data_IF_488913550379
#
_entry.id   IF_488913550379
#
_cell.length_a   1.000
_cell.length_b   1.000
_cell.length_c   1.000
_cell.angle_alpha   90.00
_cell.angle_beta   90.00
_cell.angle_gamma   90.00
#
_symmetry.space_group_name_H-M   'P 1'
#
loop_
_entity.id
_entity.type
_entity.pdbx_description
1 polymer ?
#
# COMPACT_ATOMS: atom_id res chain seq x y z
N UNK A 1 27.78 48.36 31.42
CA UNK A 1 28.02 47.06 30.60
C UNK A 1 27.27 45.72 31.46
N UNK A 2 27.40 45.48 33.20
CA UNK A 2 26.41 44.74 33.30
C UNK A 2 24.82 44.27 32.74
N UNK A 3 24.13 45.30 32.42
CA UNK A 3 22.98 45.08 31.71
C UNK A 3 22.84 44.70 30.49
N UNK A 4 23.70 44.47 29.43
CA UNK A 4 23.99 44.51 28.16
C UNK A 4 23.54 43.02 28.02
N UNK A 5 24.49 42.44 28.74
CA UNK A 5 24.60 40.79 28.38
C UNK A 5 23.19 40.01 29.13
N UNK A 6 22.64 40.66 29.68
CA UNK A 6 21.48 39.81 30.29
C UNK A 6 20.32 39.91 29.70
N UNK A 7 20.49 40.78 28.34
CA UNK A 7 19.68 41.03 27.57
C UNK A 7 20.06 40.17 26.36
N UNK A 8 21.31 39.72 26.06
CA UNK A 8 21.69 39.29 24.76
C UNK A 8 22.11 37.76 25.12
N UNK A 9 21.98 37.83 26.54
CA UNK A 9 21.59 36.12 26.99
C UNK A 9 20.76 35.83 27.19
N UNK A 10 19.26 36.34 26.86
CA UNK A 10 17.64 36.27 27.17
C UNK A 10 17.48 36.26 25.26
N UNK A 11 18.35 36.75 24.57
CA UNK A 11 17.99 36.64 22.98
C UNK A 11 18.34 35.78 22.75
N UNK A 12 19.94 34.73 22.97
CA UNK A 12 20.19 33.90 23.10
C UNK A 12 19.52 32.68 23.41
N UNK A 13 19.18 32.65 24.23
CA UNK A 13 17.98 31.68 24.85
C UNK A 13 16.65 31.50 23.94
N UNK A 14 16.16 32.59 23.91
CA UNK A 14 15.23 32.65 22.87
C UNK A 14 15.58 32.37 21.57
N UNK A 15 16.60 32.33 20.70
CA UNK A 15 17.08 31.68 19.60
C UNK A 15 17.39 30.47 19.35
N UNK A 16 18.11 30.03 20.82
CA UNK A 16 18.74 28.54 20.80
C UNK A 16 16.63 28.10 21.24
N UNK A 17 15.92 28.21 22.01
CA UNK A 17 14.89 27.92 21.87
C UNK A 17 13.50 28.27 20.79
N UNK A 18 14.03 28.42 19.94
CA UNK A 18 13.08 28.65 18.55
C UNK A 18 13.96 28.21 17.74
N UNK A 19 15.08 28.07 17.84
CA UNK A 19 15.97 27.03 16.61
C UNK A 19 15.34 25.52 17.16
N UNK A 20 15.46 24.75 18.63
CA UNK A 20 14.59 24.09 19.08
C UNK A 20 13.31 24.02 18.42
N UNK A 21 12.59 24.30 18.47
CA UNK A 21 10.91 24.30 18.35
C UNK A 21 11.13 23.90 17.00
N UNK A 22 11.72 24.90 16.29
CA UNK A 22 11.22 24.91 14.67
C UNK A 22 12.50 23.88 14.18
N UNK A 23 13.01 22.65 14.42
CA UNK A 23 14.10 21.86 14.15
C UNK A 23 13.88 20.58 14.76
N UNK A 24 13.31 20.62 15.83
CA UNK A 24 13.12 19.07 16.80
C UNK A 24 12.40 18.72 16.92
N UNK A 25 11.22 19.62 16.78
CA UNK A 25 9.85 18.88 17.42
C UNK A 25 8.90 18.31 16.04
N UNK A 26 8.66 16.70 16.37
CA UNK A 26 8.42 16.48 15.01
C UNK A 26 6.63 16.41 15.08
N UNK A 27 6.29 16.98 13.96
CA UNK A 27 4.60 17.60 13.48
C UNK A 27 3.95 16.85 13.23
N UNK A 28 2.64 16.40 13.29
CA UNK A 28 1.70 15.46 13.43
C UNK A 28 1.41 15.41 11.85
N UNK A 29 2.11 15.97 11.27
CA UNK A 29 2.27 15.75 9.42
C UNK A 29 2.62 14.87 8.36
N UNK A 30 2.44 14.96 7.56
CA UNK A 30 2.86 14.21 6.34
C UNK A 30 2.82 14.90 4.97
N UNK A 31 3.89 15.57 4.20
CA UNK A 31 4.17 16.00 2.91
C UNK A 31 3.75 14.82 1.87
N UNK A 32 3.06 14.84 1.18
CA UNK A 32 2.83 14.26 0.00
C UNK A 32 2.95 14.85 -1.40
N UNK A 33 3.77 14.32 -2.31
CA UNK A 33 4.70 15.10 -3.42
C UNK A 33 4.36 13.80 -4.64
N UNK A 34 4.47 14.20 -6.21
CA UNK A 34 4.76 13.48 -7.02
C UNK A 34 5.81 13.10 -6.87
N UNK A 35 6.06 11.45 -6.72
CA UNK A 35 7.11 10.70 -7.05
C UNK A 35 7.63 10.39 -7.88
N UNK A 36 8.22 9.11 -8.49
CA UNK A 36 9.05 8.50 -9.42
C UNK A 36 8.06 7.99 -10.61
N UNK A 37 8.68 7.46 -11.70
CA UNK A 37 8.20 6.40 -12.32
C UNK A 37 8.96 5.88 -12.82
N UNK A 38 8.94 4.17 -12.45
CA UNK A 38 10.02 2.99 -12.62
C UNK A 38 9.32 1.99 -13.45
N UNK A 39 10.24 1.63 -14.59
CA UNK A 39 10.59 0.68 -15.21
C UNK A 39 9.86 -0.92 -14.56
N UNK A 40 9.12 -1.66 -15.04
CA UNK A 40 8.99 -2.37 -13.94
C UNK A 40 9.67 -3.58 -14.65
N UNK A 41 10.42 -3.67 -15.95
CA UNK A 41 11.32 -4.81 -16.43
C UNK A 41 12.07 -4.79 -15.81
N UNK A 42 12.94 -4.02 -14.90
CA UNK A 42 13.95 -4.03 -13.90
C UNK A 42 13.12 -4.76 -12.56
N UNK A 43 12.02 -4.28 -12.55
CA UNK A 43 11.98 -5.01 -10.95
C UNK A 43 11.25 -6.16 -11.04
N UNK A 44 11.00 -6.89 -11.88
CA UNK A 44 9.85 -8.19 -12.48
C UNK A 44 10.74 -9.22 -13.42
N UNK A 45 10.75 -10.01 -12.79
CA UNK A 45 11.49 -11.34 -13.69
C UNK A 45 10.32 -12.57 -13.70
N UNK A 46 10.35 -13.27 -14.88
CA UNK A 46 9.27 -14.01 -14.96
C UNK A 46 10.56 -15.10 -15.49
N UNK A 47 10.67 -15.99 -15.02
CA UNK A 47 11.32 -17.47 -15.06
C UNK A 47 10.95 -17.73 -17.07
N UNK A 48 11.63 -18.07 -17.68
CA UNK A 48 11.82 -18.26 -19.26
C UNK A 48 10.67 -17.35 -20.05
N UNK A 49 10.25 -16.05 -19.57
CA UNK A 49 9.68 -15.20 -19.54
C UNK A 49 10.19 -14.50 -20.81
N UNK A 50 9.73 -13.51 -22.29
CA UNK A 50 10.23 -12.80 -23.05
C UNK A 50 10.90 -12.00 -22.46
N UNK A 51 12.12 -10.74 -23.06
CA UNK A 51 12.48 -9.87 -22.78
C UNK A 51 12.68 -8.55 -23.57
N UNK A 52 12.10 -8.87 -24.56
CA UNK A 52 12.10 -8.19 -26.21
C UNK A 52 11.28 -6.88 -26.44
N UNK A 53 10.14 -6.47 -25.30
CA UNK A 53 9.35 -5.72 -25.56
C UNK A 53 9.85 -4.33 -25.79
N UNK A 54 9.15 -3.68 -27.19
CA UNK A 54 10.03 -2.78 -27.54
C UNK A 54 9.57 -1.14 -26.50
N UNK A 55 8.63 -1.42 -25.65
CA UNK A 55 8.00 -0.26 -25.06
C UNK A 55 8.20 -0.91 -23.53
N UNK A 56 7.51 -0.05 -22.20
CA UNK A 56 7.67 -0.20 -21.27
C UNK A 56 6.75 -0.14 -20.52
N UNK A 57 6.46 -1.16 -19.40
CA UNK A 57 5.28 -0.73 -18.19
C UNK A 57 5.92 -0.38 -16.99
N UNK A 58 5.31 0.68 -16.17
CA UNK A 58 6.09 1.82 -15.34
C UNK A 58 5.13 1.88 -14.36
N UNK A 59 5.64 1.77 -13.01
CA UNK A 59 4.73 2.05 -11.94
C UNK A 59 5.06 3.62 -11.66
N UNK A 60 3.87 4.04 -10.70
CA UNK A 60 4.00 5.34 -10.21
C UNK A 60 4.10 5.58 -8.76
N UNK A 61 4.76 6.04 -8.56
CA UNK A 61 4.49 6.65 -6.85
C UNK A 61 4.23 7.63 -6.20
N UNK A 62 4.29 7.95 -5.03
CA UNK A 62 3.79 9.20 -4.38
C UNK A 62 5.09 8.87 -3.65
N UNK A 63 5.86 10.24 -3.39
CA UNK A 63 6.65 10.76 -2.34
C UNK A 63 5.86 11.04 -1.07
N UNK A 64 5.68 10.10 0.10
CA UNK A 64 5.37 10.53 1.00
C UNK A 64 6.68 10.52 2.59
N UNK A 65 6.84 11.81 2.84
CA UNK A 65 7.82 12.36 3.97
C UNK A 65 6.95 12.85 5.19
N UNK A 66 7.69 12.17 6.18
CA UNK A 66 7.33 12.78 7.75
C UNK A 66 7.67 14.55 8.02
N UNK A 67 6.93 14.66 8.11
CA UNK A 67 7.62 16.15 8.64
C UNK A 67 8.48 16.21 9.87
N UNK A 68 9.20 16.07 10.57
CA UNK A 68 10.09 16.16 11.67
C UNK A 68 10.39 17.64 12.08
N UNK A 69 9.89 18.44 11.64
CA UNK A 69 9.99 19.76 12.52
C UNK A 69 8.88 20.62 11.83
N UNK A 70 9.24 21.98 12.49
CA UNK A 70 8.09 23.26 11.72
C UNK A 70 8.80 23.77 10.56
N UNK A 71 9.69 23.66 10.56
CA UNK A 71 10.64 24.04 8.73
C UNK A 71 10.15 23.34 7.56
N UNK A 72 9.59 22.09 7.46
CA UNK A 72 9.24 21.20 6.82
C UNK A 72 7.76 21.48 6.60
N UNK A 73 6.90 21.75 7.84
CA UNK A 73 5.04 22.02 6.98
C UNK A 73 5.48 23.15 6.35
N UNK A 74 6.14 24.58 7.17
CA UNK A 74 6.28 25.96 6.29
C UNK A 74 6.74 25.30 4.71
N UNK A 75 8.02 24.79 4.51
CA UNK A 75 7.82 24.53 3.56
C UNK A 75 6.50 24.22 2.40
N UNK A 76 6.07 23.05 3.01
CA UNK A 76 4.92 22.16 2.12
C UNK A 76 3.73 22.93 2.40
N UNK A 77 3.33 24.42 3.04
CA UNK A 77 2.62 25.06 2.86
C UNK A 77 2.62 26.22 1.48
N UNK A 78 4.03 26.22 0.83
CA UNK A 78 4.30 26.99 -0.20
C UNK A 78 4.83 26.01 -1.62
N UNK A 79 5.40 24.50 -1.18
CA UNK A 79 5.98 23.74 -2.10
C UNK A 79 4.47 23.52 -3.16
N UNK A 80 5.32 23.84 -4.43
CA UNK A 80 4.63 22.91 -5.48
C UNK A 80 4.26 21.93 -5.31
N UNK A 81 2.96 21.41 -5.81
CA UNK A 81 2.77 19.96 -5.97
C UNK A 81 2.76 19.51 -4.75
N UNK A 82 2.51 19.89 -3.45
CA UNK A 82 2.79 19.40 -2.27
C UNK A 82 1.29 19.73 -1.49
N UNK A 83 1.15 18.54 -0.75
CA UNK A 83 -0.04 18.02 -0.24
C UNK A 83 0.25 17.74 1.61
N UNK A 84 0.01 18.74 2.02
CA UNK A 84 0.17 18.58 3.63
C UNK A 84 -1.30 17.65 4.29
N UNK A 85 -0.52 16.06 4.65
CA UNK A 85 -1.67 15.85 5.70
C UNK A 85 -1.63 15.58 6.88
N UNK A 86 -2.48 15.10 7.63
CA UNK A 86 -2.40 15.31 9.39
C UNK A 86 -1.71 13.54 9.20
N UNK A 87 -0.73 13.60 10.11
CA UNK A 87 -0.53 11.78 10.68
C UNK A 87 -1.61 10.79 11.25
N UNK A 88 -2.89 11.50 11.71
CA UNK A 88 -3.83 11.02 11.97
C UNK A 88 -4.64 10.10 10.63
N UNK A 89 -4.74 10.86 9.32
CA UNK A 89 -5.59 10.83 8.54
C UNK A 89 -4.24 10.07 7.37
N UNK A 90 -3.43 9.36 7.53
CA UNK A 90 -2.43 8.94 7.10
C UNK A 90 -2.32 7.45 7.75
N UNK A 91 -1.82 7.40 8.63
CA UNK A 91 -1.46 6.55 9.52
C UNK A 91 -2.72 5.66 11.24
N UNK A 92 -3.60 6.41 10.75
CA UNK A 92 -4.57 6.75 12.03
C UNK A 92 -3.65 6.48 13.47
N UNK A 93 -3.89 5.67 14.03
CA UNK A 93 -3.42 5.40 15.67
C UNK A 93 -2.01 5.05 15.40
N UNK A 94 -1.25 4.23 13.99
CA UNK A 94 -0.24 3.23 14.42
C UNK A 94 0.85 4.36 15.04
N UNK A 95 1.95 4.16 15.00
CA UNK A 95 3.38 4.06 15.50
C UNK A 95 4.14 4.14 14.15
N UNK A 96 5.10 4.97 13.54
CA UNK A 96 5.58 5.01 12.23
C UNK A 96 6.19 3.64 11.96
N UNK A 97 6.82 2.64 12.83
CA UNK A 97 7.29 1.62 12.82
C UNK A 97 6.27 0.61 12.11
N UNK A 98 4.71 0.66 13.03
CA UNK A 98 3.83 -0.49 12.56
C UNK A 98 3.20 0.47 11.22
N UNK A 99 2.98 1.13 11.21
CA UNK A 99 2.76 1.73 9.21
C UNK A 99 3.33 1.48 8.90
N UNK A 100 5.31 1.55 8.72
CA UNK A 100 5.70 0.54 7.76
C UNK A 100 5.61 -0.77 7.78
N UNK A 101 5.41 -1.66 8.91
CA UNK A 101 5.29 -2.76 8.48
C UNK A 101 3.98 -3.28 7.80
N UNK A 102 2.63 -2.39 7.95
CA UNK A 102 1.61 -2.64 7.56
C UNK A 102 1.94 -2.35 5.50
N UNK A 103 2.67 -1.33 5.29
CA UNK A 103 2.75 -0.21 3.38
C UNK A 103 3.73 -1.58 3.17
N UNK A 104 4.61 -2.50 3.93
CA UNK A 104 5.53 -3.75 3.22
C UNK A 104 5.29 -4.85 3.62
N UNK A 105 3.46 -4.83 4.29
CA UNK A 105 2.90 -6.23 3.91
C UNK A 105 2.12 -5.75 2.68
N UNK A 106 1.31 -4.71 2.71
CA UNK A 106 0.48 -4.27 1.42
C UNK A 106 1.24 -4.67 -0.33
N UNK A 107 2.90 -4.15 0.19
CA UNK A 107 3.49 -3.73 -1.24
C UNK A 107 3.97 -5.80 -1.54
N UNK A 108 4.23 -6.49 -0.80
CA UNK A 108 4.24 -7.73 -0.98
C UNK A 108 3.26 -8.40 -1.48
N UNK A 109 1.81 -8.18 -0.30
CA UNK A 109 0.91 -8.42 -0.82
C UNK A 109 0.27 -8.58 -2.26
N UNK A 110 0.52 -7.05 -2.50
CA UNK A 110 0.08 -6.45 -4.34
C UNK A 110 1.34 -7.61 -5.01
N UNK A 111 2.12 -7.73 -4.83
CA UNK A 111 2.90 -8.25 -5.77
C UNK A 111 2.78 -10.03 -6.28
N UNK A 112 1.84 -11.02 -5.03
CA UNK A 112 1.52 -12.01 -4.87
C UNK A 112 0.22 -11.76 -5.83
N UNK A 113 -0.72 -11.11 -5.43
CA UNK A 113 -2.00 -10.59 -5.78
C UNK A 113 -2.12 -10.57 -7.72
N UNK A 114 -0.96 -9.63 -7.96
CA UNK A 114 -0.77 -9.74 -9.34
C UNK A 114 -0.05 -11.19 -9.73
N UNK A 115 0.85 -11.73 -9.30
CA UNK A 115 1.34 -12.86 -9.69
C UNK A 115 -0.54 -14.03 -10.03
N UNK A 116 -1.11 -14.09 -9.49
CA UNK A 116 -2.05 -14.77 -9.11
C UNK A 116 -3.35 -14.39 -10.35
N UNK A 117 -3.30 -12.94 -10.33
CA UNK A 117 -4.21 -12.28 -11.61
C UNK A 117 -3.67 -12.95 -12.79
N UNK A 118 -2.28 -12.55 -12.80
CA UNK A 118 -1.54 -12.16 -14.30
C UNK A 118 -1.39 -13.92 -14.71
N UNK A 119 -1.67 -15.11 -14.05
CA UNK A 119 -1.10 -16.44 -14.42
C UNK A 119 -2.70 -16.54 -14.46
N UNK A 120 -3.67 -16.31 -13.71
CA UNK A 120 -5.03 -16.69 -14.00
C UNK A 120 -5.27 -15.94 -15.76
N UNK A 121 -4.89 -14.71 -15.99
CA UNK A 121 -5.11 -13.92 -17.31
C UNK A 121 -4.59 -14.88 -18.27
N UNK A 122 -3.55 -15.19 -18.25
CA UNK A 122 -2.68 -16.22 -19.10
C UNK A 122 -2.89 -17.34 -19.51
N UNK A 123 -4.31 -18.24 -18.55
CA UNK A 123 -4.63 -19.01 -18.78
C UNK A 123 -3.66 -20.45 -18.33
N UNK A 124 -3.16 -20.35 -17.36
CA UNK A 124 -1.99 -20.64 -16.56
C UNK A 124 -2.51 -21.11 -15.29
N UNK A 125 -2.05 -22.36 -14.65
CA UNK A 125 -2.38 -23.13 -13.62
C UNK A 125 -1.27 -21.95 -12.28
N UNK A 126 -2.15 -21.71 -11.53
CA UNK A 126 -1.83 -20.77 -10.36
C UNK A 126 -3.16 -21.57 -9.19
N UNK A 127 -2.64 -21.12 -7.94
CA UNK A 127 -3.23 -21.96 -6.72
C UNK A 127 -3.34 -20.59 -5.38
N UNK A 128 -3.72 -19.77 -5.06
CA UNK A 128 -3.61 -18.97 -4.30
C UNK A 128 -3.78 -19.70 -2.84
N UNK A 129 -3.42 -19.76 -1.51
CA UNK A 129 -3.52 -20.26 -0.14
C UNK A 129 -2.79 -19.17 0.75
N UNK A 130 -4.35 -19.36 1.93
CA UNK A 130 -4.21 -19.07 2.92
C UNK A 130 -3.25 -19.30 4.04
N UNK A 131 -2.07 -18.90 4.36
CA UNK A 131 -1.52 -18.96 4.94
C UNK A 131 -1.56 -18.43 6.93
N UNK A 132 -2.35 -17.46 6.63
CA UNK A 132 -2.59 -16.74 8.18
C UNK A 132 -3.34 -15.55 7.71
N UNK A 133 -3.25 -14.92 9.22
CA UNK A 133 -4.08 -13.31 8.75
C UNK A 133 -2.75 -12.70 9.33
N UNK A 134 -2.36 -11.56 8.84
CA UNK A 134 -2.38 -10.66 9.11
C UNK A 134 -2.32 -9.44 9.53
N UNK A 135 -1.82 -9.43 10.83
CA UNK A 135 -2.49 -8.46 12.01
C UNK A 135 -2.14 -6.79 11.70
N UNK A 136 -2.88 -6.34 11.03
CA UNK A 136 -3.32 -4.96 10.48
C UNK A 136 -2.78 -3.58 11.36
N UNK A 137 -3.95 -3.87 12.74
CA UNK A 137 -4.37 -3.32 13.57
C UNK A 137 -4.47 -4.00 14.60
N UNK A 138 -3.94 -2.92 16.23
CA UNK A 138 -4.97 -3.42 17.76
C UNK A 138 -5.78 -2.43 17.78
N UNK A 139 -6.75 -2.57 18.30
CA UNK A 139 -7.60 -1.43 18.26
C UNK A 139 -7.82 -0.87 20.05
N UNK A 140 -7.37 0.22 20.32
CA UNK A 140 -7.42 1.12 21.64
C UNK A 140 -8.75 0.01 22.79
N UNK A 141 -7.63 -0.16 23.51
CA UNK A 141 -8.33 -1.52 25.33
C UNK A 141 -7.68 -2.66 24.29
N UNK A 142 -7.74 -3.22 22.80
CA UNK A 142 -6.97 -4.39 23.26
C UNK A 142 -5.85 -5.19 23.90
N UNK A 143 -6.27 -6.03 24.97
CA UNK A 143 -5.53 -7.09 25.65
C UNK A 143 -4.38 -8.01 24.38
N UNK A 144 -4.51 -8.11 23.61
CA UNK A 144 -3.83 -8.37 22.49
C UNK A 144 -2.31 -7.57 22.59
N UNK A 145 -2.09 -6.39 22.92
CA UNK A 145 -1.48 -5.52 22.83
C UNK A 145 -0.03 -6.07 24.39
N UNK A 146 1.07 -6.26 23.62
CA UNK A 146 1.79 -6.78 24.58
C UNK A 146 2.20 -8.25 24.11
N UNK A 147 1.36 -8.87 23.85
CA UNK A 147 1.53 -10.07 23.51
C UNK A 147 2.03 -10.65 22.00
N UNK A 148 0.58 -9.64 20.90
CA UNK A 148 0.85 -9.77 19.71
C UNK A 148 1.35 -7.90 18.51
N UNK A 149 1.66 -7.73 18.20
CA UNK A 149 2.19 -6.66 17.32
C UNK A 149 1.97 -6.74 15.98
N UNK A 150 1.96 -5.09 15.41
CA UNK A 150 1.24 -5.06 14.50
C UNK A 150 2.28 -6.01 13.16
N UNK A 151 2.43 -6.75 12.36
CA UNK A 151 3.00 -7.27 11.70
C UNK A 151 2.66 -8.50 11.47
N UNK A 152 2.25 -9.35 12.47
CA UNK A 152 2.28 -10.41 12.94
C UNK A 152 1.45 -11.64 11.96
N UNK A 153 1.72 -12.66 11.84
CA UNK A 153 0.34 -13.64 11.30
C UNK A 153 -0.03 -14.26 12.15
N UNK A 154 -0.74 -14.39 12.32
CA UNK A 154 -2.18 -15.34 13.00
C UNK A 154 -2.15 -16.62 12.51
N UNK A 155 -2.08 -17.88 13.02
CA UNK A 155 -1.72 -18.88 12.38
C UNK A 155 -3.09 -20.11 12.90
N UNK A 156 -3.10 -19.82 14.36
CA UNK A 156 -4.11 -20.25 15.32
C UNK A 156 -4.59 -19.69 16.37
N UNK A 157 -6.18 -19.83 16.90
CA UNK A 157 -6.54 -19.76 17.90
C UNK A 157 -7.18 -21.03 18.77
N UNK A 158 -6.48 -20.89 20.24
CA UNK A 158 -6.87 -22.23 20.51
C UNK A 158 -5.83 -23.60 19.87
N UNK A 159 -6.41 -24.70 19.37
CA UNK A 159 -6.36 -25.65 18.65
C UNK A 159 -6.54 -25.25 17.17
N UNK A 160 -7.17 -24.13 16.92
CA UNK A 160 -8.50 -23.98 15.83
C UNK A 160 -7.27 -23.26 14.16
N UNK A 161 -7.20 -24.10 13.31
CA UNK A 161 -5.87 -23.08 12.43
C UNK A 161 -6.99 -22.16 11.55
N UNK A 162 -6.07 -20.78 11.45
CA UNK A 162 -6.93 -19.68 11.12
C UNK A 162 -6.68 -19.68 9.88
N UNK A 163 -8.01 -20.02 8.65
CA UNK A 163 -8.03 -19.68 7.33
C UNK A 163 -8.69 -18.97 7.00
N UNK A 164 -10.17 -18.94 7.49
CA UNK A 164 -10.95 -17.95 7.51
C UNK A 164 -11.18 -16.99 8.89
N UNK A 165 -11.30 -15.90 8.76
CA UNK A 165 -11.80 -14.78 9.89
C UNK A 165 -13.07 -14.84 10.29
N UNK A 166 -14.12 -15.20 9.35
CA UNK A 166 -15.32 -15.84 10.14
C UNK A 166 -15.71 -16.64 11.09
N UNK A 167 -14.70 -17.74 10.60
CA UNK A 167 -14.81 -19.01 11.11
C UNK A 167 -14.27 -18.85 13.01
N UNK A 168 -12.98 -17.91 12.72
CA UNK A 168 -12.51 -17.35 14.03
C UNK A 168 -13.97 -16.88 15.02
N UNK A 169 -14.11 -15.66 14.27
CA UNK A 169 -15.36 -14.69 14.83
C UNK A 169 -16.33 -15.59 15.48
N UNK A 170 -16.66 -16.80 14.90
CA UNK A 170 -17.93 -17.77 15.23
C UNK A 170 -17.30 -18.36 16.05
N UNK A 171 -16.00 -18.69 15.89
CA UNK A 171 -15.86 -20.10 16.87
C UNK A 171 -16.00 -18.94 18.40
N UNK A 172 -15.02 -17.89 18.50
CA UNK A 172 -15.20 -16.88 20.08
C UNK A 172 -16.84 -16.66 20.29
N UNK A 173 -17.77 -16.07 19.31
CA UNK A 173 -19.05 -15.64 19.81
C UNK A 173 -19.57 -17.07 20.13
N UNK A 174 -19.53 -18.03 19.56
CA UNK A 174 -20.36 -19.47 20.29
C UNK A 174 -19.49 -20.17 21.33
N UNK A 175 -18.13 -20.34 21.47
CA UNK A 175 -18.05 -21.09 22.42
C UNK A 175 -17.26 -20.41 23.54
N UNK A 176 -16.87 -18.77 23.65
CA UNK A 176 -16.27 -18.11 24.47
C UNK A 176 -17.04 -16.57 25.16
N UNK A 177 -16.45 -16.50 26.08
CA UNK A 177 -17.00 -15.35 26.73
C UNK A 177 -15.71 -13.67 26.74
N UNK A 178 -16.76 -13.02 27.21
CA UNK A 178 -15.49 -11.73 27.57
C UNK A 178 -14.95 -11.83 28.88
N UNK A 179 -13.85 -12.11 28.33
CA UNK A 179 -12.90 -12.30 30.05
C UNK A 179 -12.33 -13.36 29.79
N UNK A 180 -13.02 -14.10 28.92
CA UNK A 180 -12.11 -15.71 28.72
C UNK A 180 -10.41 -15.64 27.95
N UNK A 181 -9.67 -16.69 28.25
CA UNK A 181 -8.27 -16.42 27.78
C UNK A 181 -8.26 -17.39 26.54
N UNK A 182 -7.41 -17.33 25.27
CA UNK A 182 -7.09 -18.14 24.24
C UNK A 182 -5.98 -17.75 23.98
N UNK A 183 -5.54 -19.26 23.35
CA UNK A 183 -4.05 -19.19 23.39
C UNK A 183 -4.13 -18.92 21.70
N UNK A 184 -3.08 -18.01 21.50
CA UNK A 184 -2.64 -17.64 20.18
C UNK A 184 -0.90 -18.41 19.31
N UNK A 185 -1.36 -19.23 18.45
CA UNK A 185 -0.09 -18.91 17.76
C UNK A 185 0.32 -18.14 16.24
N UNK A 186 1.11 -17.47 16.24
CA UNK A 186 1.39 -16.57 15.38
C UNK A 186 2.93 -16.78 14.60
N UNK A 187 2.81 -16.22 13.92
CA UNK A 187 4.41 -15.50 13.17
C UNK A 187 4.75 -14.11 13.48
N UNK A 188 6.29 -14.15 14.10
CA UNK A 188 6.60 -12.99 14.12
C UNK A 188 8.08 -13.24 13.05
N UNK A 189 8.32 -12.47 12.47
CA UNK A 189 9.77 -12.08 11.73
C UNK A 189 9.92 -13.82 11.03
N UNK A 190 9.69 -13.92 10.58
CA UNK A 190 9.29 -15.70 10.49
C UNK A 190 9.78 -16.76 11.63
N UNK A 191 9.56 -16.47 12.40
CA UNK A 191 9.32 -17.71 13.68
C UNK A 191 8.15 -17.63 14.39
N UNK A 192 7.60 -18.68 14.62
CA UNK A 192 6.36 -19.20 15.17
C UNK A 192 6.77 -18.92 17.02
N UNK A 193 5.68 -18.14 17.52
CA UNK A 193 5.24 -17.92 19.17
C UNK A 193 3.88 -17.78 19.55
N UNK A 194 3.90 -18.35 20.64
CA UNK A 194 2.50 -18.65 21.55
C UNK A 194 2.34 -17.74 22.73
N UNK A 195 1.07 -17.20 22.93
CA UNK A 195 1.00 -15.75 23.25
C UNK A 195 -0.48 -16.56 24.39
N UNK A 196 -0.91 -16.25 25.14
CA UNK A 196 -2.32 -16.04 25.97
C UNK A 196 -2.68 -14.77 26.04
N UNK A 197 -4.00 -14.20 25.15
CA UNK A 197 -4.99 -13.03 24.79
C UNK A 197 -5.87 -13.00 26.09
N UNK A 198 -6.18 -12.30 26.86
CA UNK A 198 -7.55 -12.15 27.20
C UNK A 198 -8.56 -11.73 26.52
N UNK A 199 -9.92 -11.88 26.24
CA UNK A 199 -10.83 -11.64 25.06
C UNK A 199 -11.65 -10.53 25.57
N UNK A 200 -11.89 -9.22 25.07
CA UNK A 200 -12.25 -8.16 25.13
C UNK A 200 -14.07 -8.26 24.43
N UNK A 201 -14.96 -7.22 24.75
CA UNK A 201 -16.02 -7.20 23.87
C UNK A 201 -15.75 -6.20 22.55
N UNK A 202 -16.23 -6.43 21.59
CA UNK A 202 -16.45 -5.48 20.82
C UNK A 202 -17.64 -5.48 19.62
N UNK A 203 -17.52 -4.75 18.74
CA UNK A 203 -18.59 -4.06 17.96
C UNK A 203 -19.83 -3.47 18.68
N UNK A 204 -19.83 -3.05 19.37
CA UNK A 204 -21.08 -2.49 20.66
C UNK A 204 -21.62 -3.69 21.49
N UNK A 205 -21.97 -4.75 20.24
CA UNK A 205 -22.37 -5.81 20.93
C UNK A 205 -21.97 -6.96 22.26
N UNK A 206 -20.90 -6.20 23.03
CA UNK A 206 -19.93 -6.81 23.96
C UNK A 206 -19.68 -8.58 23.24
N UNK A 207 -19.57 -8.56 21.60
CA UNK A 207 -18.69 -10.11 21.12
C UNK A 207 -17.81 -10.19 22.11
N UNK A 208 -17.35 -10.98 22.44
CA UNK A 208 -15.93 -11.79 22.58
C UNK A 208 -14.71 -12.10 21.31
N UNK A 209 -13.72 -10.74 21.31
CA UNK A 209 -13.18 -10.94 20.60
C UNK A 209 -11.52 -10.10 21.04
N UNK A 210 -10.52 -10.35 20.05
CA UNK A 210 -9.52 -9.80 20.09
C UNK A 210 -9.12 -8.49 20.32
N UNK A 211 -9.77 -7.75 19.54
CA UNK A 211 -9.69 -6.31 19.63
C UNK A 211 -8.69 -5.93 18.29
N UNK A 212 -9.06 -6.51 17.47
CA UNK A 212 -7.71 -6.67 15.86
C UNK A 212 -8.48 -6.40 14.65
N UNK A 213 -7.73 -5.79 14.07
CA UNK A 213 -7.87 -6.10 12.72
C UNK A 213 -7.11 -6.52 11.74
N UNK A 214 -7.54 -7.68 11.13
CA UNK A 214 -6.33 -8.71 10.28
C UNK A 214 -7.13 -8.80 8.87
N UNK A 215 -6.15 -9.10 8.45
CA UNK A 215 -6.40 -9.42 6.75
C UNK A 215 -5.91 -10.87 6.26
N UNK A 216 -6.32 -11.33 4.90
CA UNK A 216 -5.53 -12.97 4.94
C UNK A 216 -4.12 -12.44 4.64
N UNK A 217 -3.43 -13.17 4.96
CA UNK A 217 -1.67 -13.57 4.44
C UNK A 217 -1.85 -14.41 3.48
N UNK A 218 -1.28 -14.41 1.78
CA UNK A 218 -1.39 -15.75 1.04
C UNK A 218 -0.06 -15.64 0.88
N UNK A 219 -0.16 -17.53 0.49
CA UNK A 219 1.36 -17.79 -0.49
C UNK A 219 0.89 -18.16 -2.27
N UNK A 220 1.43 -17.82 -3.12
CA UNK A 220 1.23 -18.13 -4.12
C UNK A 220 1.62 -18.88 -5.19
N UNK A 221 1.34 -20.46 -5.24
CA UNK A 221 1.93 -21.04 -5.92
C UNK A 221 1.74 -21.25 -7.59
N UNK A 222 2.59 -20.88 -8.55
CA UNK A 222 2.46 -20.98 -9.90
C UNK A 222 3.29 -21.65 -10.63
N UNK A 223 3.27 -22.26 -12.13
CA UNK A 223 3.79 -22.41 -13.12
C UNK A 223 5.14 -22.20 -13.61
N UNK A 224 4.92 -21.11 -13.13
CA UNK A 224 6.27 -20.23 -13.37
C UNK A 224 6.80 -19.24 -12.94
N UNK A 225 7.86 -19.40 -12.37
CA UNK A 225 8.69 -18.85 -10.91
C UNK A 225 8.58 -17.24 -11.33
N UNK A 226 7.97 -16.09 -10.26
CA UNK A 226 8.18 -14.95 -10.62
C UNK A 226 9.00 -13.98 -9.94
N UNK A 227 9.66 -13.71 -9.85
CA UNK A 227 10.70 -12.90 -9.10
C UNK A 227 10.43 -11.29 -9.05
N UNK A 228 10.55 -10.87 -7.72
CA UNK A 228 10.59 -9.28 -7.98
C UNK A 228 11.57 -8.85 -7.19
N UNK A 229 12.55 -7.49 -7.27
CA UNK A 229 13.37 -6.84 -7.25
C UNK A 229 13.38 -6.02 -5.60
N UNK A 230 14.21 -6.21 -4.86
CA UNK A 230 14.01 -5.38 -3.57
C UNK A 230 13.72 -3.79 -3.83
N UNK A 231 12.83 -3.40 -2.96
CA UNK A 231 12.70 -2.00 -3.31
C UNK A 231 12.12 -1.43 -1.47
N UNK A 232 12.49 0.18 -1.88
CA UNK A 232 12.06 0.92 -0.55
C UNK A 232 10.55 1.69 -1.07
N UNK A 233 9.88 0.72 -1.92
CA UNK A 233 8.47 1.28 -2.15
C UNK A 233 7.56 0.51 -1.26
N UNK A 234 6.32 1.03 -0.92
CA UNK A 234 5.47 0.63 0.31
C UNK A 234 3.90 0.39 -0.59
N UNK A 235 2.97 -0.18 -0.04
CA UNK A 235 1.44 -0.02 -0.44
C UNK A 235 0.99 -0.88 -1.39
N UNK A 236 -0.03 -0.97 -1.87
CA UNK A 236 -0.66 -1.54 -2.69
C UNK A 236 -0.86 -0.97 -4.45
N UNK A 237 -0.74 0.01 -4.67
CA UNK A 237 -1.21 0.56 -6.03
C UNK A 237 -0.30 0.13 -6.95
N UNK A 238 0.85 -0.65 -7.39
CA UNK A 238 1.45 -1.57 -8.18
C UNK A 238 0.66 -2.59 -9.23
N UNK A 239 -0.34 -3.26 -8.38
CA UNK A 239 -0.78 -4.02 -8.99
C UNK A 239 -1.22 -4.43 -10.07
N UNK A 240 -1.93 -3.56 -10.57
CA UNK A 240 -2.31 -3.91 -11.82
C UNK A 240 -1.49 -3.52 -13.08
N UNK A 241 -0.06 -2.72 -12.75
CA UNK A 241 1.04 -2.93 -13.23
C UNK A 241 1.93 -3.67 -13.45
N UNK A 242 2.31 -4.28 -12.48
CA UNK A 242 2.85 -5.73 -11.67
C UNK A 242 2.31 -6.68 -13.04
N UNK A 243 1.15 -7.15 -12.85
CA UNK A 243 0.35 -7.90 -13.53
C UNK A 243 0.42 -7.59 -15.23
N UNK A 244 0.03 -6.53 -15.69
CA UNK A 244 0.80 -6.01 -16.85
C UNK A 244 1.90 -6.55 -17.18
N UNK A 245 3.05 -6.02 -16.66
CA UNK A 245 4.21 -6.78 -16.97
C UNK A 245 4.69 -8.16 -16.63
N UNK A 246 4.48 -9.01 -16.06
CA UNK A 246 3.98 -10.60 -15.76
C UNK A 246 3.49 -11.28 -16.85
N UNK A 247 2.19 -10.27 -17.44
CA UNK A 247 1.42 -10.83 -18.85
C UNK A 247 2.26 -10.53 -19.76
N UNK A 248 3.27 -9.37 -19.89
CA UNK A 248 3.96 -8.93 -21.28
C UNK A 248 5.12 -10.13 -21.41
N UNK A 249 5.62 -10.43 -20.18
CA UNK A 249 6.64 -11.59 -19.66
C UNK A 249 6.19 -13.02 -20.55
N UNK A 250 5.43 -13.04 -20.01
CA UNK A 250 4.49 -14.30 -20.52
C UNK A 250 4.04 -14.96 -22.23
N UNK A 251 2.97 -13.63 -22.75
CA UNK A 251 2.79 -13.55 -24.06
C UNK A 251 3.50 -13.64 -25.08
N UNK A 252 3.48 -14.37 -26.27
CA UNK A 252 4.46 -14.09 -27.38
C UNK A 252 3.95 -12.69 -27.87
N UNK A 253 3.15 -11.66 -27.69
CA UNK A 253 3.02 -10.42 -27.92
C UNK A 253 3.54 -9.09 -27.21
N UNK A 254 4.24 -8.38 -27.99
CA UNK A 254 4.62 -7.25 -27.08
C UNK A 254 3.25 -6.42 -26.84
N UNK A 255 2.44 -6.51 -25.59
CA UNK A 255 1.97 -5.55 -25.00
C UNK A 255 1.56 -4.34 -24.77
N UNK A 256 3.60 -3.70 -24.68
CA UNK A 256 3.78 -2.51 -24.75
C UNK A 256 2.96 -1.57 -25.93
N UNK A 257 3.44 -2.20 -27.22
CA UNK A 257 3.41 -1.83 -28.41
C UNK A 257 4.11 -0.50 -28.58
N UNK A 258 5.28 -0.67 -27.90
CA UNK A 258 6.44 0.22 -28.20
C UNK A 258 6.44 1.56 -27.11
N UNK A 259 4.93 1.67 -26.48
CA UNK A 259 4.69 3.07 -26.19
C UNK A 259 5.73 2.92 -24.63
N UNK A 260 5.33 3.91 -24.09
CA UNK A 260 5.88 4.17 -22.41
C UNK A 260 4.77 4.14 -21.24
N UNK A 261 4.01 3.50 -21.71
CA UNK A 261 2.53 2.65 -20.21
C UNK A 261 3.05 2.83 -18.83
N UNK A 262 2.62 3.70 -17.96
CA UNK A 262 2.38 3.39 -16.61
C UNK A 262 1.26 3.53 -16.19
N UNK A 263 0.89 3.68 -15.00
CA UNK A 263 -0.58 3.25 -14.28
C UNK A 263 -0.19 2.78 -13.00
N UNK A 264 -1.96 2.66 -12.51
CA UNK A 264 -1.78 2.48 -11.20
C UNK A 264 -3.21 1.64 -10.88
N UNK A 265 -3.16 1.09 -9.64
CA UNK A 265 -4.21 0.20 -9.23
C UNK A 265 -4.12 -0.96 -8.33
N UNK A 266 -4.96 -1.40 -6.93
CA UNK A 266 -4.92 -2.26 -6.45
C UNK A 266 -5.07 -3.52 -7.24
N UNK A 267 -4.69 -4.82 -7.47
CA UNK A 267 -5.36 -5.99 -7.73
C UNK A 267 -5.91 -7.35 -7.02
N UNK A 268 -6.63 -7.93 -6.91
CA UNK A 268 -7.13 -8.98 -6.28
C UNK A 268 -6.70 -10.00 -6.91
N UNK A 269 -6.58 -11.28 -5.91
CA UNK A 269 -6.73 -12.87 -6.96
C UNK A 269 -7.59 -12.70 -8.51
N UNK A 270 -8.11 -12.02 -8.01
CA UNK A 270 -9.42 -12.69 -9.69
C UNK A 270 -9.39 -11.49 -10.76
N UNK A 271 -7.87 -10.60 -10.57
CA UNK A 271 -7.92 -9.35 -11.58
C UNK A 271 -8.66 -8.08 -11.58
N UNK A 272 -9.91 -8.44 -10.56
CA UNK A 272 -10.40 -6.56 -10.26
C UNK A 272 -8.98 -5.40 -9.89
N UNK A 273 -9.16 -4.51 -10.69
CA UNK A 273 -8.68 -3.31 -10.32
C UNK A 273 -9.56 -2.82 -9.34
N UNK A 274 -8.81 -1.89 -8.39
CA UNK A 274 -9.24 -1.20 -6.75
C UNK A 274 -8.46 -0.22 -7.22
N UNK A 275 -9.43 1.09 -6.10
CA UNK A 275 -8.87 2.15 -5.97
C UNK A 275 -7.70 2.14 -5.25
N UNK A 276 -6.84 4.02 -5.49
CA UNK A 276 -5.64 3.59 -4.82
C UNK A 276 -6.06 5.32 -4.30
N UNK A 277 -5.08 6.01 -3.28
CA UNK A 277 -4.83 7.13 -3.05
C UNK A 277 -3.60 7.62 -4.22
N UNK A 278 -3.45 8.99 -3.76
CA UNK A 278 -2.74 10.10 -4.89
C UNK A 278 -2.80 10.38 -6.24
N UNK A 279 -3.61 9.62 -6.57
CA UNK A 279 -4.25 9.87 -8.07
C UNK A 279 -3.80 11.46 -8.63
N UNK A 280 -3.86 12.45 -8.13
CA UNK A 280 -3.00 13.63 -8.32
C UNK A 280 -1.56 13.61 -8.51
N UNK A 281 -0.97 13.18 -7.68
CA UNK A 281 0.61 12.74 -7.31
C UNK A 281 0.99 11.94 -8.82
N UNK A 282 0.30 10.86 -8.75
CA UNK A 282 0.98 9.94 -10.00
C UNK A 282 0.58 10.41 -11.65
N UNK A 283 -0.67 11.81 -11.53
CA UNK A 283 -0.28 11.97 -12.93
C UNK A 283 -0.05 13.17 -13.35
N UNK A 284 0.61 13.92 -12.15
CA UNK A 284 1.75 14.65 -12.39
C UNK A 284 2.97 13.94 -12.72
N UNK A 285 3.56 13.10 -12.20
CA UNK A 285 4.71 11.97 -12.16
C UNK A 285 4.76 11.48 -13.61
N UNK A 286 3.57 10.99 -13.83
CA UNK A 286 3.85 10.30 -15.38
C UNK A 286 4.11 11.27 -16.34
N UNK A 287 2.93 12.31 -16.42
CA UNK A 287 3.33 13.60 -17.19
C UNK A 287 4.70 13.67 -17.17
N UNK A 288 4.99 14.33 -16.12
CA UNK A 288 7.18 14.95 -15.80
C UNK A 288 7.37 13.80 -16.49
N UNK A 289 7.31 12.17 -16.59
CA UNK A 289 7.62 11.41 -17.09
C UNK A 289 7.97 10.84 -18.57
N UNK A 290 7.02 11.54 -19.50
CA UNK A 290 6.35 11.45 -20.94
C UNK A 290 5.67 10.14 -20.66
N UNK A 291 5.36 9.65 -19.99
CA UNK A 291 4.27 8.85 -20.10
C UNK A 291 3.31 8.66 -21.27
N UNK A 292 2.96 7.90 -21.85
CA UNK A 292 1.89 8.37 -23.77
C UNK A 292 0.78 7.40 -22.36
N UNK A 293 0.58 6.28 -22.22
CA UNK A 293 -0.49 5.89 -21.87
C UNK A 293 -0.55 5.28 -20.35
N UNK A 294 -1.67 6.13 -19.77
CA UNK A 294 -1.85 5.61 -17.90
C UNK A 294 -3.11 5.14 -17.75
N UNK A 295 -2.97 3.88 -17.33
CA UNK A 295 -4.31 3.02 -16.70
C UNK A 295 -4.57 3.57 -15.25
N UNK A 296 -5.65 3.63 -15.01
CA UNK A 296 -6.40 3.67 -13.80
C UNK A 296 -7.28 3.25 -13.30
N UNK A 297 -8.04 3.00 -11.85
CA UNK A 297 -9.25 2.27 -11.24
C UNK A 297 -10.15 3.33 -11.94
N UNK A 298 -11.04 2.40 -12.69
CA UNK A 298 -12.72 2.81 -13.11
C UNK A 298 -13.42 3.28 -11.58
N UNK A 299 -14.08 4.26 -11.90
CA UNK A 299 -15.11 4.47 -11.13
C UNK A 299 -16.39 3.65 -11.03
N UNK A 300 -16.42 2.34 -10.23
CA UNK A 300 -17.28 1.71 -10.42
C UNK A 300 -18.79 2.16 -9.28
N UNK A 301 -18.50 3.21 -8.50
CA UNK A 301 -19.39 3.22 -7.54
C UNK A 301 -19.18 5.11 -7.11
N UNK A 302 -20.31 5.52 -6.34
CA UNK A 302 -20.39 7.01 -5.48
C UNK A 302 -18.87 7.24 -4.57
N UNK A 303 -18.28 6.22 -4.46
CA UNK A 303 -17.39 6.60 -3.11
C UNK A 303 -15.85 7.00 -4.01
N UNK A 304 -16.41 5.96 -5.52
CA UNK A 304 -14.86 5.88 -6.53
C UNK A 304 -14.48 6.98 -7.32
N UNK A 305 -13.36 7.78 -7.42
CA UNK A 305 -13.20 8.95 -7.53
C UNK A 305 -11.91 8.92 -9.00
N UNK A 306 -11.18 7.99 -8.60
CA UNK A 306 -9.55 7.49 -9.10
C UNK A 306 -9.87 8.40 -10.35
N UNK A 307 -10.50 7.52 -11.50
CA UNK A 307 -10.68 7.79 -12.95
C UNK A 307 -11.12 9.39 -13.45
N UNK A 308 -11.97 9.98 -12.38
CA UNK A 308 -12.53 11.60 -12.30
C UNK A 308 -10.97 12.53 -12.50
N UNK A 309 -10.70 12.16 -10.52
CA UNK A 309 -9.48 12.76 -10.29
C UNK A 309 -8.24 13.18 -11.57
N UNK A 310 -8.07 11.80 -12.35
CA UNK A 310 -7.53 11.98 -13.41
C UNK A 310 -7.36 12.36 -14.28
N UNK A 311 -8.12 12.62 -14.80
CA UNK A 311 -9.13 13.31 -15.73
C UNK A 311 -8.72 14.79 -15.56
N UNK A 312 -9.45 15.25 -14.84
CA UNK A 312 -9.64 16.40 -13.95
C UNK A 312 -8.32 17.02 -14.20
N UNK A 313 -6.98 16.42 -12.96
CA UNK A 313 -5.87 16.86 -12.79
C UNK A 313 -5.18 17.37 -14.60
N UNK A 314 -5.30 15.92 -15.29
CA UNK A 314 -4.74 16.15 -16.29
C UNK A 314 -5.38 17.45 -17.46
N UNK A 315 -6.70 18.01 -17.18
CA UNK A 315 -7.56 18.61 -17.85
C UNK A 315 -7.01 19.96 -17.51
N UNK A 316 -7.10 20.27 -15.99
CA UNK A 316 -6.74 21.37 -15.26
C UNK A 316 -5.60 21.62 -15.92
N UNK A 317 -4.33 21.07 -15.61
CA UNK A 317 -3.02 21.52 -16.36
C UNK A 317 -2.80 21.73 -18.16
N UNK A 318 -3.50 20.98 -18.51
CA UNK A 318 -3.23 20.71 -20.51
C UNK A 318 -2.29 19.78 -20.35
N UNK A 319 -2.25 18.95 -19.95
CA UNK A 319 -1.08 17.80 -19.93
C UNK A 319 -1.70 16.40 -21.39
N UNK A 320 -0.80 16.37 -22.37
CA UNK A 320 -1.02 15.48 -23.40
C UNK A 320 -0.78 14.32 -22.70
N UNK A 321 -1.68 13.27 -21.68
CA UNK A 321 -1.79 12.19 -21.51
C UNK A 321 -2.59 11.50 -21.54
N UNK A 322 -3.12 10.15 -21.93
CA UNK A 322 -4.07 9.56 -22.90
C UNK A 322 -4.07 8.63 -21.39
N UNK A 323 -5.37 9.05 -20.80
CA UNK A 323 -6.18 8.39 -19.62
C UNK A 323 -6.96 7.13 -19.81
N UNK A 324 -6.81 5.95 -19.93
CA UNK A 324 -7.67 4.79 -19.87
C UNK A 324 -8.34 3.93 -18.49
N UNK A 325 -9.14 3.99 -18.01
CA UNK A 325 -10.39 3.91 -16.72
C UNK A 325 -10.51 2.29 -17.03
N UNK A 326 -10.10 1.82 -16.20
CA UNK A 326 -10.33 0.20 -16.10
C UNK A 326 -10.55 -0.37 -14.88
N UNK A 327 -12.02 -1.40 -14.79
CA UNK A 327 -11.91 -2.23 -13.73
C UNK A 327 -11.19 -3.88 -13.28
N UNK A 328 -10.85 -4.16 -14.68
CA UNK A 328 -9.90 -5.30 -14.24
C UNK A 328 -8.72 -5.12 -15.22
N UNK A 329 -8.10 -6.94 -14.95
CA UNK A 329 -6.80 -7.06 -15.60
C UNK A 329 -7.68 -6.70 -16.79
N UNK A 330 -8.27 -7.61 -17.64
CA UNK A 330 -8.91 -7.98 -18.73
C UNK A 330 -8.93 -6.64 -19.72
N UNK A 331 -9.53 -5.89 -18.63
CA UNK A 331 -9.84 -4.80 -19.70
C UNK A 331 -9.12 -3.88 -20.34
N UNK A 332 -7.79 -4.08 -19.51
CA UNK A 332 -6.63 -3.03 -19.68
C UNK A 332 -5.69 -3.91 -20.51
N UNK A 333 -5.68 -5.14 -20.93
CA UNK A 333 -5.53 -6.32 -22.21
C UNK A 333 -5.85 -6.13 -22.98
N UNK A 334 -7.40 -6.02 -23.16
CA UNK A 334 -8.14 -5.76 -24.45
C UNK A 334 -8.28 -4.36 -24.85
N UNK A 335 -7.77 -3.64 -23.88
CA UNK A 335 -7.51 -2.26 -24.54
C UNK A 335 -6.56 -2.27 -25.25
N UNK A 336 -4.97 -2.70 -24.73
CA UNK A 336 -3.72 -2.87 -25.38
C UNK A 336 -3.88 -3.63 -26.68
N UNK A 337 -4.81 -4.98 -26.58
CA UNK A 337 -4.76 -5.81 -27.85
C UNK A 337 -5.57 -5.34 -29.32
N UNK A 338 -6.19 -3.88 -28.92
CA UNK A 338 -7.28 -3.34 -29.51
C UNK A 338 -6.44 -2.28 -30.00
N UNK A 339 -5.17 -1.81 -29.84
CA UNK A 339 -4.20 -0.46 -29.48
C UNK A 339 -4.29 -0.44 -31.35
N UNK A 340 -4.71 0.76 -31.83
CA UNK A 340 -4.23 1.42 -33.30
C UNK A 340 -3.51 2.72 -32.98
N UNK A 341 -2.48 2.86 -33.42
CA UNK A 341 -1.28 3.55 -33.24
C UNK A 341 -1.92 5.25 -34.23
#
# INVERSE_FOLDING_TARGET
MKWMNKRLFRWAIAIIALYAILFLMPMPYYLYQPGTVEPLSAAVSVADGKKDSKGSFNLTTVLSVRANNVAMVIYGLFAKDTELRKASDVKGNLSDAEYMRVLDHMWSSSQRTSVAAAMKEAGLPVTPTVTGQFLRMLQPGSKAKGVLEVGDVLLKVDERTVKELPEVIHYLGSSKKVGDTVTLTYLRDGEQHTGQVKLIGIDGANQPGLGAVFEPEYAVSSTRNVTFAESEIGGPSAGLMFSLEILDQLLPEDLTHGLKVAGTGTIDLNGKVGQIGGMRDKIVAAHKAGVELFFCPKDTDTSSTNAQDAIDEAKKRGYNLRIVPVATLQEAVDYLHNWKA
#
